data_IF_167974684237
#
_entry.id   IF_167974684237
#
_cell.length_a   1.000
_cell.length_b   1.000
_cell.length_c   1.000
_cell.angle_alpha   90.00
_cell.angle_beta   90.00
_cell.angle_gamma   90.00
#
_symmetry.space_group_name_H-M   'P 1'
#
loop_
_entity.id
_entity.type
_entity.pdbx_description
1 polymer ?
#
# COMPACT_ATOMS: atom_id res chain seq x y z
N UNK A 1 -74.92 -48.15 -64.89
CA UNK A 1 -75.71 -48.22 -65.93
C UNK A 1 -75.74 -46.79 -65.60
N UNK A 2 -74.77 -45.51 -66.65
CA UNK A 2 -76.18 -44.93 -67.86
C UNK A 2 -77.06 -43.98 -67.44
N UNK A 3 -76.21 -42.85 -67.17
CA UNK A 3 -77.11 -41.10 -67.37
C UNK A 3 -78.19 -40.91 -67.00
N UNK A 4 -79.05 -39.85 -66.68
CA UNK A 4 -79.53 -38.91 -67.92
C UNK A 4 -79.02 -37.21 -67.46
N UNK A 5 -78.90 -36.77 -68.86
CA UNK A 5 -78.36 -35.15 -68.63
C UNK A 5 -79.69 -34.37 -67.84
N UNK A 6 -78.98 -33.58 -67.74
CA UNK A 6 -79.73 -31.75 -67.89
C UNK A 6 -80.80 -31.95 -68.03
N UNK A 7 -81.73 -30.35 -67.58
CA UNK A 7 -82.66 -29.29 -67.95
C UNK A 7 -82.99 -28.58 -66.38
N UNK A 8 -82.90 -27.35 -66.21
CA UNK A 8 -83.37 -26.50 -67.32
C UNK A 8 -83.12 -25.10 -66.26
N UNK A 9 -83.16 -23.93 -67.17
CA UNK A 9 -82.91 -22.66 -66.05
C UNK A 9 -83.94 -21.44 -65.55
N UNK A 10 -83.24 -21.12 -64.40
CA UNK A 10 -83.54 -19.57 -63.56
C UNK A 10 -84.89 -19.43 -63.73
N UNK A 11 -85.21 -19.45 -62.16
CA UNK A 11 -86.29 -18.69 -61.71
C UNK A 11 -85.71 -17.90 -60.38
N UNK A 12 -85.72 -16.72 -60.44
CA UNK A 12 -86.27 -15.65 -59.06
C UNK A 12 -85.20 -15.94 -57.79
N UNK A 13 -84.08 -15.20 -57.70
CA UNK A 13 -84.00 -13.91 -56.56
C UNK A 13 -85.30 -13.72 -55.87
N UNK A 14 -84.58 -14.68 -54.61
CA UNK A 14 -84.80 -13.73 -53.57
C UNK A 14 -84.06 -13.37 -52.36
N UNK A 15 -83.25 -12.24 -52.30
CA UNK A 15 -82.33 -11.58 -51.86
C UNK A 15 -82.55 -12.42 -50.25
N UNK A 16 -80.70 -13.12 -49.76
CA UNK A 16 -80.50 -13.31 -48.81
C UNK A 16 -79.56 -12.66 -48.44
N UNK A 17 -79.19 -11.62 -48.13
CA UNK A 17 -77.58 -10.55 -47.31
C UNK A 17 -77.51 -11.89 -47.00
N UNK A 18 -76.11 -12.45 -46.95
CA UNK A 18 -75.29 -13.25 -46.10
C UNK A 18 -74.53 -11.91 -45.52
N UNK A 19 -74.91 -11.82 -43.90
CA UNK A 19 -74.33 -10.86 -43.11
C UNK A 19 -73.28 -12.06 -42.94
N UNK A 20 -71.70 -11.33 -43.24
CA UNK A 20 -71.03 -12.47 -42.84
C UNK A 20 -70.80 -12.30 -41.23
N UNK A 21 -70.72 -13.59 -40.50
CA UNK A 21 -70.92 -13.61 -39.07
C UNK A 21 -69.25 -13.28 -38.90
N UNK A 22 -68.47 -12.71 -39.05
CA UNK A 22 -66.97 -12.47 -39.22
C UNK A 22 -66.88 -11.08 -39.00
N UNK A 23 -66.66 -10.96 -37.03
CA UNK A 23 -66.63 -9.54 -36.94
C UNK A 23 -64.93 -8.86 -37.72
N UNK A 24 -64.73 -8.30 -38.67
CA UNK A 24 -62.69 -8.39 -38.51
C UNK A 24 -62.31 -7.98 -37.69
N UNK A 25 -61.76 -8.82 -36.54
CA UNK A 25 -60.30 -9.01 -35.89
C UNK A 25 -60.02 -7.57 -36.08
N UNK A 26 -59.73 -6.52 -36.28
CA UNK A 26 -58.29 -5.25 -36.43
C UNK A 26 -56.97 -6.68 -36.80
N UNK A 27 -56.74 -6.39 -37.72
CA UNK A 27 -55.32 -6.99 -37.54
C UNK A 27 -54.58 -5.89 -36.93
N UNK A 28 -53.89 -6.11 -35.49
CA UNK A 28 -53.11 -5.51 -35.47
C UNK A 28 -52.17 -5.66 -36.08
N UNK A 29 -51.48 -5.26 -37.23
CA UNK A 29 -50.17 -5.12 -37.56
C UNK A 29 -49.37 -5.14 -36.34
N UNK A 30 -48.62 -5.82 -35.88
CA UNK A 30 -47.53 -5.57 -35.16
C UNK A 30 -46.31 -5.55 -35.86
N UNK A 31 -46.41 -4.08 -36.77
CA UNK A 31 -45.17 -3.81 -37.37
C UNK A 31 -43.82 -3.78 -36.34
N UNK A 32 -43.37 -5.34 -36.19
CA UNK A 32 -41.77 -5.55 -35.74
C UNK A 32 -41.17 -3.98 -36.23
N UNK A 33 -41.67 -2.59 -35.50
CA UNK A 33 -40.51 -1.85 -35.86
C UNK A 33 -39.32 -1.99 -35.12
N UNK A 34 -37.99 -2.72 -35.82
CA UNK A 34 -36.68 -2.87 -35.08
C UNK A 34 -36.64 -1.54 -34.59
N UNK A 35 -36.09 -1.47 -32.90
CA UNK A 35 -36.40 0.01 -32.64
C UNK A 35 -34.77 0.38 -33.22
N UNK A 36 -34.92 0.68 -34.12
CA UNK A 36 -33.60 1.45 -34.67
C UNK A 36 -33.41 2.74 -33.94
N UNK A 37 -32.55 2.35 -33.43
CA UNK A 37 -32.28 4.39 -32.16
C UNK A 37 -31.41 4.61 -33.12
N UNK A 38 -32.21 6.03 -33.45
CA UNK A 38 -31.06 6.87 -34.40
C UNK A 38 -29.69 7.02 -33.84
N UNK A 39 -29.06 7.50 -35.07
CA UNK A 39 -27.37 7.30 -34.76
C UNK A 39 -27.15 8.25 -33.38
N UNK A 40 -28.09 9.56 -32.88
CA UNK A 40 -27.76 10.39 -32.31
C UNK A 40 -27.52 10.34 -31.02
N UNK A 41 -28.65 9.35 -30.81
CA UNK A 41 -29.28 8.90 -29.54
C UNK A 41 -27.31 8.73 -28.23
N UNK A 42 -27.39 7.71 -29.24
CA UNK A 42 -26.13 7.02 -27.95
C UNK A 42 -24.68 7.80 -27.70
N UNK A 43 -24.45 8.92 -29.07
CA UNK A 43 -23.45 10.13 -28.82
C UNK A 43 -23.86 10.84 -27.68
N UNK A 44 -25.35 11.56 -27.76
CA UNK A 44 -26.17 12.23 -26.73
C UNK A 44 -26.30 11.58 -25.41
N UNK A 45 -26.78 10.02 -25.02
CA UNK A 45 -26.49 9.75 -24.03
C UNK A 45 -25.17 9.64 -22.83
N UNK A 46 -24.02 9.33 -24.02
CA UNK A 46 -22.65 9.61 -23.72
C UNK A 46 -22.58 10.81 -22.83
N UNK A 47 -22.56 11.76 -23.76
CA UNK A 47 -22.64 12.96 -23.32
C UNK A 47 -23.58 13.45 -21.90
N UNK A 48 -24.76 13.04 -22.13
CA UNK A 48 -25.88 13.40 -20.39
C UNK A 48 -24.67 12.51 -19.23
N UNK A 49 -23.88 11.48 -19.47
CA UNK A 49 -23.74 10.34 -18.32
C UNK A 49 -22.27 11.37 -18.41
N UNK A 50 -21.27 11.70 -18.93
CA UNK A 50 -20.61 12.70 -18.97
C UNK A 50 -20.33 13.74 -18.14
N UNK A 51 -21.76 14.28 -17.93
CA UNK A 51 -22.06 15.70 -17.74
C UNK A 51 -22.42 15.09 -16.00
N UNK A 52 -23.11 13.79 -15.88
CA UNK A 52 -23.57 13.53 -14.83
C UNK A 52 -22.47 13.10 -14.00
N UNK A 53 -21.55 13.16 -14.26
CA UNK A 53 -20.31 11.98 -13.77
C UNK A 53 -19.35 13.23 -13.11
N UNK A 54 -19.48 14.56 -13.85
CA UNK A 54 -19.01 15.39 -13.20
C UNK A 54 -19.63 16.58 -12.33
N UNK A 55 -21.23 16.09 -12.38
CA UNK A 55 -21.79 16.57 -11.51
C UNK A 55 -21.71 16.06 -10.41
N UNK A 56 -21.41 14.80 -10.44
CA UNK A 56 -21.48 13.57 -8.84
C UNK A 56 -19.80 13.79 -8.26
N UNK A 57 -18.90 14.29 -9.12
CA UNK A 57 -17.63 14.59 -8.58
C UNK A 57 -17.67 15.89 -7.87
N UNK A 58 -18.27 16.96 -8.03
CA UNK A 58 -18.51 18.02 -7.42
C UNK A 58 -19.32 17.82 -6.22
N UNK A 59 -20.47 16.64 -6.24
CA UNK A 59 -20.55 16.36 -4.79
C UNK A 59 -19.81 15.62 -3.64
N UNK A 60 -19.05 15.16 -4.49
CA UNK A 60 -18.20 14.27 -3.38
C UNK A 60 -18.04 12.86 -4.13
N UNK A 61 -18.25 12.99 -5.38
CA UNK A 61 -18.07 11.16 -6.18
C UNK A 61 -19.33 10.47 -5.51
N UNK A 62 -19.26 9.66 -6.58
CA UNK A 62 -20.46 8.34 -6.51
C UNK A 62 -19.55 7.29 -5.68
N UNK A 63 -20.71 6.79 -4.85
CA UNK A 63 -20.59 5.96 -3.85
C UNK A 63 -19.57 4.99 -4.47
N UNK A 64 -18.26 4.68 -3.59
CA UNK A 64 -17.69 3.66 -3.93
C UNK A 64 -17.88 1.94 -3.72
N UNK A 65 -17.90 1.45 -4.70
CA UNK A 65 -18.08 -0.27 -4.67
C UNK A 65 -16.97 -0.99 -4.57
N UNK A 66 -16.84 -1.91 -3.49
CA UNK A 66 -15.83 -3.14 -3.49
C UNK A 66 -15.69 -3.60 -5.15
N UNK A 67 -14.67 -4.18 -5.78
CA UNK A 67 -14.59 -4.77 -6.97
C UNK A 67 -14.97 -6.19 -7.25
N UNK A 68 -15.41 -6.53 -6.28
CA UNK A 68 -15.81 -7.83 -6.18
C UNK A 68 -17.64 -7.43 -6.74
N UNK A 69 -18.07 -6.80 -6.78
CA UNK A 69 -19.44 -6.41 -6.89
C UNK A 69 -19.51 -6.19 -8.69
N UNK A 70 -18.81 -6.26 -9.05
CA UNK A 70 -18.45 -6.30 -10.78
C UNK A 70 -18.59 -7.34 -11.10
N UNK A 71 -19.56 -7.62 -12.28
CA UNK A 71 -20.21 -8.88 -13.17
C UNK A 71 -18.15 -9.69 -13.70
N UNK A 72 -17.30 -8.74 -13.91
CA UNK A 72 -15.84 -9.38 -14.66
C UNK A 72 -15.15 -9.19 -13.10
N UNK A 73 -15.76 -10.64 -12.33
CA UNK A 73 -14.98 -10.60 -11.28
C UNK A 73 -14.65 -11.99 -10.97
N UNK A 74 -14.05 -12.75 -10.80
CA UNK A 74 -13.63 -14.26 -10.54
C UNK A 74 -12.30 -14.74 -9.16
N UNK A 75 -12.70 -14.55 -8.09
CA UNK A 75 -11.97 -14.73 -7.11
C UNK A 75 -10.56 -15.27 -6.93
N UNK A 76 -11.26 -16.74 -7.58
CA UNK A 76 -9.88 -17.65 -7.51
C UNK A 76 -9.51 -17.21 -8.51
N UNK A 77 -9.72 -16.72 -9.53
CA UNK A 77 -8.33 -16.53 -10.92
C UNK A 77 -7.80 -15.40 -10.09
N UNK A 78 -8.17 -14.53 -9.20
CA UNK A 78 -7.64 -12.88 -8.99
C UNK A 78 -6.53 -13.74 -7.74
N UNK A 79 -7.10 -14.26 -6.99
CA UNK A 79 -5.75 -15.30 -6.00
C UNK A 79 -4.75 -15.68 -6.96
N UNK A 80 -5.02 -16.60 -8.56
CA UNK A 80 -3.67 -17.18 -8.49
C UNK A 80 -3.02 -16.50 -9.17
N UNK A 81 -3.50 -15.42 -9.72
CA UNK A 81 -3.22 -14.38 -10.61
C UNK A 81 -1.85 -13.20 -9.87
N UNK A 82 -2.76 -12.58 -8.16
CA UNK A 82 -1.73 -12.03 -7.36
C UNK A 82 -0.64 -12.74 -6.89
N UNK A 83 -0.68 -14.30 -6.40
CA UNK A 83 0.64 -15.38 -6.40
C UNK A 83 1.24 -15.14 -7.56
N UNK A 84 0.89 -14.94 -8.69
CA UNK A 84 1.85 -15.23 -9.62
C UNK A 84 2.71 -13.63 -10.30
N UNK A 85 1.43 -12.68 -9.86
CA UNK A 85 2.31 -11.41 -9.85
C UNK A 85 3.59 -11.05 -8.86
N UNK A 86 3.69 -11.37 -7.88
CA UNK A 86 4.17 -11.37 -6.82
C UNK A 86 5.58 -12.26 -6.71
N UNK A 87 5.51 -13.38 -7.70
CA UNK A 87 6.53 -14.06 -7.98
C UNK A 87 6.66 -15.33 -6.85
N UNK A 88 5.60 -15.03 -6.44
CA UNK A 88 5.53 -16.36 -5.05
C UNK A 88 4.48 -17.34 -4.89
N UNK A 89 4.76 -18.52 -4.00
CA UNK A 89 3.83 -19.97 -3.86
C UNK A 89 3.94 -19.75 -2.81
N UNK A 90 2.32 -19.27 -2.44
CA UNK A 90 1.33 -19.46 -1.38
C UNK A 90 0.13 -20.25 -1.78
N UNK A 91 -0.31 -20.94 -0.52
CA UNK A 91 -1.17 -21.72 0.17
C UNK A 91 -2.22 -21.40 -0.25
N UNK A 92 -3.17 -22.00 -0.84
CA UNK A 92 -4.81 -21.49 -0.73
C UNK A 92 -5.39 -20.60 0.13
N UNK A 93 -5.57 -21.92 0.85
CA UNK A 93 -5.92 -21.71 2.09
C UNK A 93 -5.66 -20.62 3.43
N UNK A 94 -3.81 -20.52 3.44
CA UNK A 94 -3.58 -19.74 4.61
C UNK A 94 -3.51 -18.46 3.59
N UNK A 95 -3.41 -18.34 2.14
CA UNK A 95 -3.97 -16.75 1.69
C UNK A 95 -5.42 -16.38 1.60
N UNK A 96 -6.27 -17.62 1.36
CA UNK A 96 -7.62 -16.81 1.73
C UNK A 96 -7.97 -16.22 3.19
N UNK A 97 -7.18 -17.16 4.34
CA UNK A 97 -7.45 -16.79 5.50
C UNK A 97 -6.78 -15.53 5.88
N UNK A 98 -5.99 -15.14 4.96
CA UNK A 98 -5.20 -13.70 5.61
C UNK A 98 -5.95 -12.24 5.02
N UNK A 99 -6.12 -13.03 3.86
CA UNK A 99 -7.49 -12.02 3.36
C UNK A 99 -8.69 -11.85 4.02
N UNK A 100 -9.43 -12.72 4.66
CA UNK A 100 -10.53 -12.51 5.16
C UNK A 100 -10.26 -11.27 6.57
N UNK A 101 -10.98 -10.53 6.72
CA UNK A 101 -10.77 -9.50 7.89
C UNK A 101 -12.29 -10.44 8.82
N UNK A 102 -11.91 -10.17 9.74
CA UNK A 102 -12.97 -10.74 11.35
C UNK A 102 -14.18 -9.34 11.09
N UNK A 103 -14.15 -8.56 10.89
CA UNK A 103 -15.46 -7.71 10.35
C UNK A 103 -16.52 -8.31 9.17
N UNK A 104 -15.35 -8.87 8.17
CA UNK A 104 -16.17 -9.56 7.10
C UNK A 104 -17.25 -10.97 7.90
N UNK A 105 -16.43 -11.43 8.34
CA UNK A 105 -16.91 -13.06 8.91
C UNK A 105 -18.42 -12.82 9.55
N UNK A 106 -17.96 -11.54 10.85
CA UNK A 106 -18.97 -10.91 11.83
C UNK A 106 -20.20 -10.57 10.75
N UNK A 107 -19.95 -10.05 9.30
CA UNK A 107 -21.24 -10.21 8.82
C UNK A 107 -22.00 -11.01 8.35
N UNK A 108 -21.14 -11.83 7.31
CA UNK A 108 -21.59 -12.81 6.43
C UNK A 108 -21.88 -13.88 7.70
N UNK A 109 -21.57 -14.04 8.97
CA UNK A 109 -22.76 -14.66 9.71
C UNK A 109 -23.60 -14.62 10.42
N UNK A 110 -23.76 -13.12 10.16
CA UNK A 110 -25.11 -12.46 10.74
C UNK A 110 -25.95 -12.70 9.47
N UNK A 111 -25.50 -12.53 8.53
CA UNK A 111 -26.49 -12.29 7.14
C UNK A 111 -27.31 -13.91 7.21
N UNK A 112 -26.13 -15.01 7.54
CA UNK A 112 -26.72 -16.63 7.65
C UNK A 112 -27.82 -16.58 8.52
N UNK A 113 -27.47 -15.97 9.31
CA UNK A 113 -28.84 -16.37 10.76
C UNK A 113 -29.52 -16.09 10.11
N UNK A 114 -29.96 -14.58 9.75
CA UNK A 114 -31.39 -14.08 9.63
C UNK A 114 -31.64 -15.05 7.84
N UNK A 115 -30.90 -15.75 7.24
CA UNK A 115 -31.76 -16.91 6.35
C UNK A 115 -31.89 -17.76 6.65
N UNK A 116 -31.24 -18.44 8.03
CA UNK A 116 -32.01 -19.46 8.61
C UNK A 116 -30.75 -20.94 8.70
N UNK A 117 -29.68 -20.42 7.91
CA UNK A 117 -28.51 -21.52 7.86
C UNK A 117 -27.74 -21.57 9.04
N UNK A 118 -27.28 -22.74 9.59
CA UNK A 118 -26.66 -23.22 10.26
C UNK A 118 -24.76 -22.29 10.62
N UNK A 119 -24.68 -21.78 10.84
CA UNK A 119 -23.31 -20.75 10.90
C UNK A 119 -22.03 -21.56 11.15
N UNK A 120 -21.91 -23.31 10.44
CA UNK A 120 -20.83 -23.72 10.60
C UNK A 120 -19.33 -23.52 9.49
N UNK A 121 -19.29 -22.34 9.59
CA UNK A 121 -18.58 -21.56 7.92
C UNK A 121 -17.29 -21.70 8.71
N UNK A 122 -16.08 -22.36 8.11
CA UNK A 122 -14.93 -22.73 8.52
C UNK A 122 -14.12 -21.22 7.92
N UNK A 123 -14.68 -20.12 8.31
CA UNK A 123 -14.03 -18.70 7.35
C UNK A 123 -12.98 -18.61 9.03
N UNK A 124 -11.49 -18.46 8.69
CA UNK A 124 -10.87 -18.11 9.68
C UNK A 124 -10.53 -16.49 9.64
N UNK A 125 -10.54 -16.37 10.52
CA UNK A 125 -9.84 -15.03 10.67
C UNK A 125 -8.52 -14.43 10.77
N UNK A 126 -7.85 -14.02 10.09
CA UNK A 126 -6.77 -13.21 9.72
C UNK A 126 -5.97 -12.50 11.14
N UNK A 127 -6.77 -12.78 12.23
CA UNK A 127 -5.85 -12.11 13.73
C UNK A 127 -4.57 -12.17 13.96
N UNK A 128 -5.12 -13.51 13.83
CA UNK A 128 -3.63 -14.65 14.20
C UNK A 128 -2.42 -14.45 13.29
N UNK A 129 -2.87 -14.61 12.02
CA UNK A 129 -1.66 -14.19 11.46
C UNK A 129 -1.06 -13.43 10.66
N UNK A 130 -1.80 -11.65 11.42
CA UNK A 130 -1.58 -10.36 11.66
C UNK A 130 -0.59 -10.47 12.86
N UNK A 131 -0.52 -10.88 13.91
CA UNK A 131 0.24 -10.60 15.32
C UNK A 131 1.19 -11.47 14.39
N UNK A 132 1.38 -12.55 14.36
CA UNK A 132 2.67 -13.39 13.62
C UNK A 132 3.20 -12.92 12.97
N UNK A 133 2.60 -12.52 11.51
CA UNK A 133 3.29 -11.69 10.34
C UNK A 133 4.02 -10.16 10.69
N UNK A 134 3.08 -9.51 12.06
CA UNK A 134 3.95 -8.34 12.14
C UNK A 134 5.27 -8.51 12.92
N UNK A 135 5.28 -8.99 14.36
CA UNK A 135 6.42 -9.57 14.50
C UNK A 135 7.47 -9.98 14.19
N UNK A 136 7.32 -10.81 12.52
CA UNK A 136 8.37 -11.77 11.75
C UNK A 136 8.77 -9.97 11.15
N UNK A 137 7.87 -8.94 10.79
CA UNK A 137 8.63 -7.54 9.71
C UNK A 137 8.88 -6.88 10.87
N UNK A 138 8.79 -6.94 11.88
CA UNK A 138 9.74 -5.59 13.14
C UNK A 138 10.91 -6.80 13.24
N UNK A 139 10.92 -7.93 13.50
CA UNK A 139 12.32 -9.01 13.59
C UNK A 139 13.20 -8.84 12.38
N UNK A 140 12.73 -8.87 11.02
CA UNK A 140 13.80 -8.60 10.31
C UNK A 140 13.90 -7.40 9.75
N UNK A 141 13.19 -6.37 9.95
CA UNK A 141 13.24 -5.09 9.50
C UNK A 141 14.99 -4.54 10.61
N UNK A 142 14.67 -4.76 12.22
CA UNK A 142 15.40 -4.92 12.93
C UNK A 142 16.82 -5.56 12.60
N UNK A 143 16.74 -6.63 12.53
CA UNK A 143 18.03 -7.12 11.63
C UNK A 143 18.60 -6.65 11.04
N UNK A 144 17.71 -6.10 9.67
CA UNK A 144 18.30 -5.69 8.31
C UNK A 144 19.08 -4.20 8.80
N UNK A 145 18.07 -3.35 9.12
CA UNK A 145 18.84 -2.00 9.31
C UNK A 145 20.33 -2.48 10.46
N UNK A 146 20.14 -2.98 11.35
CA UNK A 146 21.48 -3.37 11.94
C UNK A 146 22.93 -3.99 11.38
N UNK A 147 22.65 -4.84 10.40
CA UNK A 147 23.32 -5.13 9.75
C UNK A 147 24.22 -4.43 8.23
N UNK A 148 23.28 -3.35 8.47
CA UNK A 148 23.30 -2.21 7.19
C UNK A 148 24.05 -1.03 7.70
N UNK A 149 23.48 -0.55 8.69
CA UNK A 149 24.08 0.61 9.75
C UNK A 149 24.96 0.08 11.17
N UNK A 150 26.09 -0.48 10.43
CA UNK A 150 26.79 -1.01 12.17
C UNK A 150 27.14 0.34 12.76
N UNK A 151 27.23 1.11 12.95
CA UNK A 151 27.72 2.05 13.52
C UNK A 151 26.66 3.25 14.13
N UNK A 152 25.52 3.05 13.79
CA UNK A 152 24.41 4.15 13.86
C UNK A 152 24.00 3.27 15.52
N UNK A 153 23.54 4.57 16.41
CA UNK A 153 22.84 4.19 17.49
C UNK A 153 21.66 3.58 17.66
N UNK A 154 20.93 3.46 18.59
CA UNK A 154 19.91 1.69 18.37
C UNK A 154 18.73 2.69 18.13
N UNK A 155 18.71 4.51 18.71
CA UNK A 155 17.61 5.60 18.44
C UNK A 155 17.29 5.77 17.33
N UNK A 156 18.34 6.08 16.25
CA UNK A 156 18.10 6.20 15.25
C UNK A 156 17.53 4.67 14.19
N UNK A 157 17.58 3.51 14.45
CA UNK A 157 17.12 2.51 13.74
C UNK A 157 16.27 2.38 14.38
N UNK A 158 15.60 2.38 15.70
CA UNK A 158 14.06 2.76 15.94
C UNK A 158 13.47 3.61 15.43
N UNK A 159 13.43 4.54 15.28
CA UNK A 159 13.10 5.53 14.36
C UNK A 159 12.72 5.05 12.76
N UNK A 160 13.99 4.12 12.19
CA UNK A 160 13.63 3.68 10.92
C UNK A 160 12.56 2.98 10.97
N UNK A 161 12.67 1.81 11.71
CA UNK A 161 12.10 0.69 12.22
C UNK A 161 10.27 1.37 12.21
N UNK A 162 10.31 2.38 13.18
CA UNK A 162 9.10 2.63 13.32
C UNK A 162 8.24 3.68 11.89
N UNK A 163 8.83 4.39 11.43
CA UNK A 163 8.30 4.32 10.24
C UNK A 163 7.93 3.38 9.18
N UNK A 164 9.09 2.68 9.05
CA UNK A 164 8.74 1.21 8.21
C UNK A 164 7.56 1.04 8.58
N UNK A 165 7.30 0.63 9.81
CA UNK A 165 5.76 -0.13 10.77
C UNK A 165 4.72 0.45 10.72
N UNK A 166 5.21 1.95 10.62
CA UNK A 166 3.74 3.42 10.40
C UNK A 166 2.78 2.34 9.46
N UNK A 167 1.73 2.50 10.18
CA UNK A 167 0.15 2.47 9.69
C UNK A 167 0.04 3.29 8.13
N UNK A 168 0.80 4.47 7.66
CA UNK A 168 0.37 4.88 6.79
C UNK A 168 1.36 4.19 5.48
N UNK A 169 2.66 3.80 5.94
CA UNK A 169 3.52 3.19 5.25
C UNK A 169 3.25 1.83 4.78
N UNK A 170 2.85 0.96 5.64
CA UNK A 170 2.40 -0.58 5.21
C UNK A 170 0.70 -0.03 4.22
N UNK A 171 0.10 0.69 4.77
CA UNK A 171 -1.32 0.93 3.86
C UNK A 171 -1.09 0.96 2.69
N UNK A 172 0.23 2.00 2.07
CA UNK A 172 0.36 2.48 0.84
C UNK A 172 0.99 1.62 0.22
N UNK A 173 1.77 0.77 0.86
CA UNK A 173 2.63 -0.75 0.11
C UNK A 173 1.27 -1.91 -0.21
N UNK A 174 0.33 -1.98 1.22
CA UNK A 174 -0.23 -2.55 1.08
C UNK A 174 -1.70 -2.29 -0.56
N UNK A 175 -1.96 -1.15 -0.74
CA UNK A 175 -2.62 -0.19 -1.61
C UNK A 175 -1.72 -0.78 -3.02
N UNK A 176 -0.69 -0.25 -3.32
CA UNK A 176 0.01 -0.72 -4.19
C UNK A 176 0.11 -2.21 -5.08
N UNK A 177 0.05 -2.87 -3.87
CA UNK A 177 0.35 -4.42 -4.58
C UNK A 177 -0.89 -5.26 -4.93
N UNK A 178 -2.24 -4.08 -4.25
CA UNK A 178 -3.31 -4.72 -4.93
C UNK A 178 -4.19 -5.21 -4.30
N UNK A 179 -3.80 -5.12 -2.65
CA UNK A 179 -4.70 -5.98 -1.66
C UNK A 179 -6.31 -5.57 -1.38
N UNK A 180 -6.47 -4.18 -1.87
CA UNK A 180 -7.34 -3.54 -1.67
C UNK A 180 -9.18 -4.08 -2.52
N UNK A 181 -8.42 -4.44 -3.64
CA UNK A 181 -9.56 -5.56 -4.55
C UNK A 181 -9.63 -6.93 -3.96
N UNK A 182 -8.78 -7.31 -3.17
CA UNK A 182 -9.04 -8.65 -2.67
C UNK A 182 -9.35 -9.08 -1.42
N UNK A 183 -9.23 -8.06 -0.56
CA UNK A 183 -9.36 -8.02 0.92
C UNK A 183 -11.04 -8.18 1.13
N UNK A 184 -11.36 -9.40 1.82
CA UNK A 184 -12.53 -9.30 1.98
C UNK A 184 -13.10 -9.10 3.47
N UNK A 185 -14.24 -7.63 3.27
CA UNK A 185 -14.23 -6.54 4.30
C UNK A 185 -15.28 -6.26 4.35
N UNK A 186 -16.02 -5.78 5.25
CA UNK A 186 -17.24 -5.40 5.59
C UNK A 186 -17.71 -4.02 5.26
N UNK A 187 -17.22 -2.81 5.53
CA UNK A 187 -17.16 -1.51 5.15
C UNK A 187 -16.18 -1.22 3.81
N UNK A 188 -16.87 -0.58 3.08
CA UNK A 188 -15.56 -0.10 2.19
C UNK A 188 -15.79 1.26 1.52
N UNK A 189 -15.01 2.28 1.56
CA UNK A 189 -13.66 1.99 1.53
C UNK A 189 -13.41 1.39 2.98
N UNK A 190 -12.62 0.61 2.95
CA UNK A 190 -11.66 -0.17 4.10
C UNK A 190 -11.04 0.80 5.05
N UNK A 191 -10.80 0.70 6.01
CA UNK A 191 -10.04 1.19 6.93
C UNK A 191 -8.71 0.96 6.84
N UNK A 192 -7.61 2.26 7.13
CA UNK A 192 -6.00 1.77 6.71
C UNK A 192 -5.69 0.68 7.63
N UNK A 193 -6.03 0.65 9.30
CA UNK A 193 -5.77 -0.89 10.02
C UNK A 193 -5.84 -2.01 9.13
N UNK A 194 -7.12 -2.04 8.27
CA UNK A 194 -7.80 -3.15 7.94
C UNK A 194 -6.49 -3.57 7.10
N UNK A 195 -6.34 -3.13 5.72
CA UNK A 195 -5.24 -2.92 5.02
C UNK A 195 -3.92 -3.43 5.66
N UNK A 196 -3.40 -2.34 6.74
CA UNK A 196 -1.99 -3.33 7.17
C UNK A 196 -2.38 -4.51 8.06
N UNK A 197 -3.37 -4.57 8.90
CA UNK A 197 -3.69 -6.29 9.11
C UNK A 197 -3.40 -7.58 8.20
N UNK A 198 -4.66 -7.28 7.01
CA UNK A 198 -3.92 -8.07 5.93
C UNK A 198 -3.04 -8.05 5.16
N UNK A 199 -2.18 -7.17 5.09
CA UNK A 199 -0.78 -7.14 4.96
C UNK A 199 0.15 -8.16 5.51
N UNK A 200 -0.26 -7.76 7.08
CA UNK A 200 0.89 -8.77 8.21
C UNK A 200 0.74 -10.18 7.78
N UNK A 201 -1.03 -10.24 8.11
CA UNK A 201 -1.46 -11.61 7.48
C UNK A 201 -0.69 -12.57 6.13
N UNK A 202 -0.94 -11.68 5.42
CA UNK A 202 0.24 -12.42 4.12
C UNK A 202 1.43 -12.77 4.24
N UNK A 203 2.31 -11.72 4.98
CA UNK A 203 3.62 -12.35 5.39
C UNK A 203 3.71 -13.26 6.10
N UNK A 204 3.09 -13.39 7.62
CA UNK A 204 2.67 -14.96 7.86
C UNK A 204 2.06 -16.05 6.58
N UNK A 205 1.16 -15.90 6.00
CA UNK A 205 1.34 -16.88 5.32
C UNK A 205 1.58 -17.30 4.33
N UNK A 206 2.60 -16.14 3.67
CA UNK A 206 4.14 -16.57 3.56
C UNK A 206 5.26 -17.41 3.74
N UNK A 207 5.42 -17.02 5.02
CA UNK A 207 6.88 -17.60 5.78
C UNK A 207 5.58 -18.95 5.83
N UNK A 208 4.54 -19.58 6.17
CA UNK A 208 3.64 -21.03 6.44
C UNK A 208 4.10 -21.46 5.04
N UNK A 209 3.85 -20.71 3.78
CA UNK A 209 3.55 -21.57 2.82
C UNK A 209 5.01 -21.72 2.14
N UNK A 210 5.81 -21.02 1.67
CA UNK A 210 7.40 -20.77 1.51
C UNK A 210 8.28 -20.95 2.08
N UNK A 211 8.56 -20.59 3.24
CA UNK A 211 9.52 -20.29 4.59
C UNK A 211 9.42 -19.09 4.74
N UNK A 212 10.37 -18.54 5.86
CA UNK A 212 10.75 -17.94 6.71
C UNK A 212 11.70 -16.50 5.56
N UNK A 213 12.84 -17.41 4.96
CA UNK A 213 13.38 -16.59 4.11
C UNK A 213 12.67 -15.95 2.52
N UNK A 214 12.00 -16.39 2.33
CA UNK A 214 11.38 -16.12 0.97
C UNK A 214 10.63 -15.23 1.76
N UNK A 215 9.80 -14.93 2.97
CA UNK A 215 9.08 -13.62 3.42
C UNK A 215 9.89 -12.91 3.63
N UNK A 216 11.09 -12.86 4.41
CA UNK A 216 12.43 -11.60 4.62
C UNK A 216 12.65 -11.10 3.49
N UNK A 217 12.72 -11.59 1.91
CA UNK A 217 12.79 -11.14 0.99
C UNK A 217 11.83 -10.35 0.28
N UNK A 218 10.65 -10.75 0.56
CA UNK A 218 9.21 -10.29 0.28
C UNK A 218 8.83 -8.44 0.99
N UNK A 219 9.45 -8.98 2.33
CA UNK A 219 9.21 -7.64 3.57
C UNK A 219 10.36 -6.45 2.70
N UNK A 220 11.75 -7.33 2.23
CA UNK A 220 12.34 -6.09 1.89
C UNK A 220 12.34 -5.26 0.76
N UNK A 221 11.75 -6.22 -0.36
CA UNK A 221 11.64 -5.67 -1.66
C UNK A 221 10.26 -4.74 -1.71
N UNK A 222 8.94 -4.88 -0.58
CA UNK A 222 7.96 -4.02 -0.52
C UNK A 222 8.28 -2.84 0.68
N UNK A 223 8.55 -3.01 1.85
CA UNK A 223 8.58 -2.36 2.70
C UNK A 223 9.92 -1.86 2.81
N UNK A 224 11.28 -2.23 2.59
CA UNK A 224 12.21 -1.68 3.18
C UNK A 224 12.48 -0.38 1.86
N UNK A 225 12.55 -1.22 0.97
CA UNK A 225 12.33 -0.05 0.03
C UNK A 225 11.73 1.26 0.04
N UNK A 226 10.22 1.59 0.89
CA UNK A 226 9.97 2.76 0.74
C UNK A 226 10.65 3.46 2.03
N UNK A 227 11.99 3.18 2.51
CA UNK A 227 13.76 4.06 3.13
C UNK A 227 13.76 4.56 1.66
N UNK A 228 13.92 4.31 0.71
CA UNK A 228 14.41 5.15 -0.84
C UNK A 228 13.82 6.50 -0.52
N UNK A 229 14.60 7.28 -1.17
CA UNK A 229 14.20 8.97 -1.05
C UNK A 229 14.06 9.29 -0.03
N UNK A 230 13.87 8.71 0.97
CA UNK A 230 13.65 9.33 2.70
C UNK A 230 15.02 9.61 3.43
N UNK A 231 14.98 10.74 4.02
CA UNK A 231 16.26 11.03 4.54
C UNK A 231 16.46 10.52 5.97
N UNK A 232 17.27 9.79 6.14
CA UNK A 232 16.89 8.64 7.68
C UNK A 232 17.44 9.95 8.39
N UNK A 233 17.77 10.78 8.56
CA UNK A 233 18.35 11.76 9.45
C UNK A 233 17.00 12.63 9.73
N UNK A 234 15.98 13.10 8.79
CA UNK A 234 15.04 13.06 9.10
C UNK A 234 14.00 12.53 9.85
N UNK A 235 14.40 11.35 9.94
CA UNK A 235 13.44 10.63 10.68
C UNK A 235 13.85 10.75 12.59
N UNK A 236 15.04 11.00 12.65
CA UNK A 236 15.05 10.93 13.95
C UNK A 236 15.87 12.38 14.19
N UNK A 237 15.28 13.59 15.51
CA UNK A 237 15.61 14.83 15.79
C UNK A 237 16.71 14.46 17.01
N UNK A 238 18.18 14.55 17.23
CA UNK A 238 18.55 14.20 18.65
C UNK A 238 18.39 16.01 19.14
N UNK A 239 17.70 15.54 20.45
CA UNK A 239 17.84 16.63 21.28
C UNK A 239 18.75 18.01 21.48
N UNK A 240 19.68 17.11 21.72
CA UNK A 240 21.18 18.07 21.62
C UNK A 240 22.31 17.41 21.00
N UNK A 241 22.47 17.90 19.49
CA UNK A 241 23.14 18.13 18.31
C UNK A 241 24.73 18.30 18.91
N UNK A 242 24.72 19.53 19.51
CA UNK A 242 26.28 19.87 19.81
C UNK A 242 26.68 19.21 20.47
N UNK A 243 26.34 18.98 22.27
CA UNK A 243 26.54 18.21 22.98
C UNK A 243 27.01 16.59 22.84
N UNK A 244 26.05 15.94 21.86
CA UNK A 244 26.22 15.15 21.31
C UNK A 244 27.59 15.07 20.40
N UNK A 245 27.80 15.45 19.85
CA UNK A 245 29.19 15.98 18.82
C UNK A 245 30.32 16.92 19.95
N UNK A 246 30.51 17.44 20.92
CA UNK A 246 30.89 17.58 21.75
C UNK A 246 31.92 16.34 22.48
N UNK A 247 30.96 15.53 23.10
CA UNK A 247 31.37 13.73 23.79
C UNK A 247 31.52 13.31 22.76
N UNK A 248 31.64 12.73 21.58
CA UNK A 248 31.83 12.14 20.77
C UNK A 248 33.70 12.48 20.31
N UNK A 249 33.74 14.04 20.03
CA UNK A 249 35.11 13.98 19.48
C UNK A 249 35.84 14.02 20.83
N UNK A 250 35.12 13.84 22.16
CA UNK A 250 35.98 13.82 23.39
C UNK A 250 36.38 12.80 23.18
N UNK A 251 35.50 10.93 22.73
CA UNK A 251 35.67 9.80 23.00
C UNK A 251 36.55 9.66 22.09
N UNK A 252 36.69 10.09 20.51
CA UNK A 252 37.73 9.89 19.56
C UNK A 252 39.17 10.96 19.91
N UNK A 253 39.40 11.41 21.07
CA UNK A 253 40.63 11.96 21.74
C UNK A 253 41.32 12.84 20.70
N UNK A 254 40.05 13.48 20.08
CA UNK A 254 39.94 15.26 18.85
C UNK A 254 39.82 16.31 20.07
N UNK A 255 39.92 17.16 19.69
CA UNK A 255 40.07 19.19 20.28
C UNK A 255 38.23 18.96 20.35
N UNK A 256 37.88 19.69 21.22
CA UNK A 256 36.34 20.59 21.21
C UNK A 256 36.04 21.07 19.93
N UNK A 257 34.67 21.02 19.68
CA UNK A 257 34.01 21.45 18.17
C UNK A 257 34.03 23.24 18.10
N UNK A 258 34.54 23.58 17.36
CA UNK A 258 34.92 24.91 16.99
C UNK A 258 33.99 25.29 16.03
N UNK A 259 32.90 25.94 16.17
CA UNK A 259 32.27 26.66 15.13
C UNK A 259 32.55 28.08 14.51
N UNK A 260 32.61 27.84 12.99
CA UNK A 260 32.79 29.53 12.59
C UNK A 260 31.72 29.98 11.73
N UNK A 261 31.58 31.00 11.88
CA UNK A 261 30.63 31.68 10.80
C UNK A 261 31.82 31.74 9.27
N UNK A 262 31.14 31.03 8.27
CA UNK A 262 32.05 30.83 6.80
C UNK A 262 31.39 31.85 6.35
N UNK A 263 30.17 31.75 5.89
CA UNK A 263 29.56 32.18 4.92
C UNK A 263 28.24 33.12 5.57
N UNK A 264 27.21 34.15 5.20
CA UNK A 264 26.34 35.40 5.77
C UNK A 264 25.87 35.87 4.35
N UNK A 265 24.45 36.00 4.27
CA UNK A 265 24.06 36.95 3.42
C UNK A 265 22.60 37.42 3.79
N UNK A 266 22.36 38.42 3.20
CA UNK A 266 20.83 39.43 3.71
C UNK A 266 20.97 38.90 5.23
N UNK A 267 22.04 39.32 6.13
CA UNK A 267 22.03 39.32 7.36
C UNK A 267 20.93 40.28 8.05
N UNK A 268 20.40 41.76 7.36
CA UNK A 268 19.19 42.40 7.60
C UNK A 268 18.38 42.56 7.15
N UNK A 269 17.61 41.18 6.58
CA UNK A 269 16.60 41.18 5.92
C UNK A 269 15.99 39.72 6.38
N UNK A 270 14.33 39.64 6.27
CA UNK A 270 13.71 38.32 6.77
C UNK A 270 13.84 36.97 6.33
N UNK A 271 15.03 37.02 5.43
CA UNK A 271 15.58 35.83 4.75
C UNK A 271 17.04 35.69 4.75
N UNK A 272 17.30 35.94 6.16
CA UNK A 272 18.68 35.67 6.35
C UNK A 272 19.08 34.15 6.07
N UNK A 273 20.24 33.96 5.79
CA UNK A 273 20.83 32.74 5.41
C UNK A 273 22.47 33.04 6.24
N UNK A 274 22.33 32.04 7.00
CA UNK A 274 24.03 31.78 7.97
C UNK A 274 24.94 30.44 7.75
N UNK A 275 26.16 30.68 7.52
CA UNK A 275 26.66 29.04 7.21
C UNK A 275 28.13 29.22 8.55
N UNK A 276 27.70 28.05 8.70
CA UNK A 276 28.43 27.81 10.35
C UNK A 276 29.36 26.67 9.83
N UNK A 277 30.43 26.44 9.57
CA UNK A 277 31.45 25.27 10.10
C UNK A 277 32.26 24.72 11.32
N UNK A 278 31.89 23.79 10.97
CA UNK A 278 32.22 22.84 12.95
C UNK A 278 33.66 22.68 11.91
N UNK A 279 34.67 22.80 12.91
CA UNK A 279 36.14 22.45 13.32
C UNK A 279 36.45 21.84 14.47
N UNK A 280 37.61 20.78 14.31
CA UNK A 280 38.43 20.43 15.22
C UNK A 280 39.97 20.28 15.17
N UNK A 281 40.81 20.72 15.54
CA UNK A 281 42.32 20.12 15.44
C UNK A 281 42.26 21.09 13.91
N UNK A 282 41.80 22.57 14.17
CA UNK A 282 42.27 22.82 12.69
C UNK A 282 41.52 22.54 11.75
N UNK A 283 41.08 21.29 11.43
CA UNK A 283 40.25 20.25 10.64
C UNK A 283 38.82 20.82 10.45
N UNK A 284 37.95 20.71 8.91
CA UNK A 284 37.09 21.02 8.82
C UNK A 284 36.52 19.88 8.98
N UNK A 285 35.50 19.91 9.66
CA UNK A 285 34.24 18.61 9.73
C UNK A 285 32.88 18.36 8.73
N UNK A 286 32.37 19.63 8.60
CA UNK A 286 30.76 19.68 8.74
C UNK A 286 30.81 20.93 8.13
N UNK A 287 29.92 21.88 7.57
CA UNK A 287 28.91 22.89 7.67
C UNK A 287 27.54 22.71 7.67
N UNK A 288 27.16 23.91 7.96
CA UNK A 288 25.30 23.67 8.20
C UNK A 288 24.86 25.30 7.73
N UNK A 289 23.65 25.45 7.42
CA UNK A 289 22.79 26.37 7.02
C UNK A 289 21.51 26.62 8.31
N UNK A 290 21.25 28.25 7.93
CA UNK A 290 20.12 28.09 8.80
C UNK A 290 20.07 29.50 8.57
N UNK A 291 18.58 29.84 9.13
CA UNK A 291 17.85 31.19 9.14
C UNK A 291 18.60 32.24 10.43
N UNK A 292 19.15 31.61 11.05
CA UNK A 292 19.87 32.03 12.35
C UNK A 292 21.08 31.42 13.33
N UNK A 293 22.13 32.30 13.42
CA UNK A 293 23.57 31.56 14.02
C UNK A 293 23.26 30.60 14.65
N UNK A 294 21.98 30.70 15.53
CA UNK A 294 21.52 29.01 16.32
C UNK A 294 21.32 27.83 15.70
N UNK A 295 21.06 28.29 14.49
CA UNK A 295 19.99 27.53 13.87
C UNK A 295 21.08 26.58 13.05
N UNK A 296 21.93 27.66 12.42
CA UNK A 296 22.97 26.98 11.26
C UNK A 296 24.30 26.60 11.90
N UNK A 297 24.27 26.99 13.59
CA UNK A 297 24.95 26.12 14.98
C UNK A 297 24.99 24.17 14.59
N UNK A 298 23.36 24.35 14.79
CA UNK A 298 22.44 23.13 14.87
C UNK A 298 22.70 21.92 13.43
N UNK A 299 22.38 23.31 12.97
CA UNK A 299 22.24 22.27 11.69
C UNK A 299 23.69 21.73 11.13
N UNK A 300 25.24 22.21 11.57
CA UNK A 300 26.54 22.07 11.40
C UNK A 300 26.34 21.18 11.92
N UNK A 301 26.47 21.03 13.56
CA UNK A 301 26.30 19.94 14.57
C UNK A 301 25.71 18.43 13.81
N UNK A 302 24.85 18.65 13.54
CA UNK A 302 24.03 17.80 12.81
C UNK A 302 24.48 16.92 11.63
N UNK A 303 25.07 18.18 10.72
CA UNK A 303 25.78 17.33 9.90
C UNK A 303 27.22 16.36 9.92
N UNK A 304 27.60 17.35 11.04
CA UNK A 304 28.73 16.84 11.58
C UNK A 304 28.03 15.04 12.05
N UNK A 305 27.53 14.78 12.79
CA UNK A 305 26.66 13.65 13.50
C UNK A 305 26.23 12.53 12.09
N UNK A 306 26.45 13.13 11.00
CA UNK A 306 25.73 12.23 10.21
C UNK A 306 26.97 11.65 9.27
N UNK A 307 28.07 12.54 8.89
CA UNK A 307 29.77 12.16 8.87
C UNK A 307 29.63 10.95 9.64
N UNK A 308 29.85 11.35 11.23
CA UNK A 308 30.21 10.01 12.17
C UNK A 308 29.09 8.94 12.35
N UNK A 309 28.12 8.89 11.88
CA UNK A 309 27.24 7.74 11.73
C UNK A 309 26.88 7.33 10.09
N UNK A 310 28.24 7.88 9.73
CA UNK A 310 27.83 7.35 7.88
C UNK A 310 26.44 7.29 7.29
N UNK A 311 25.85 8.14 7.86
CA UNK A 311 24.24 8.62 6.73
C UNK A 311 24.47 9.70 6.29
N UNK A 312 25.25 9.99 5.58
CA UNK A 312 25.44 10.75 4.75
C UNK A 312 24.71 10.79 3.33
N UNK A 313 24.09 11.90 2.91
CA UNK A 313 23.45 11.37 1.22
C UNK A 313 23.88 10.57 0.66
N UNK A 314 26.01 10.87 0.41
CA UNK A 314 26.89 10.43 -0.19
C UNK A 314 26.82 8.62 0.04
N UNK A 315 25.96 8.29 1.28
CA UNK A 315 26.13 7.30 1.60
C UNK A 315 26.14 5.87 0.61
N UNK A 316 26.41 4.96 0.79
CA UNK A 316 26.16 3.63 -0.16
C UNK A 316 24.82 3.04 -0.08
N UNK A 317 24.22 2.86 -1.69
CA UNK A 317 22.99 2.83 -1.78
C UNK A 317 22.90 1.04 -0.82
N UNK A 318 21.21 0.97 -0.26
CA UNK A 318 21.15 -0.34 0.38
C UNK A 318 21.54 -1.17 -0.59
N UNK A 319 21.69 -2.38 0.23
CA UNK A 319 21.97 -4.06 -0.90
C UNK A 319 20.82 -4.40 -0.82
N UNK A 320 20.43 -4.45 -1.99
CA UNK A 320 19.14 -5.07 -2.13
C UNK A 320 19.69 -6.64 -3.68
N UNK A 321 18.60 -7.37 -3.93
CA UNK A 321 19.11 -8.32 -4.61
C UNK A 321 20.09 -9.13 -4.14
N UNK A 322 21.13 -9.58 -4.92
CA UNK A 322 22.31 -10.23 -4.89
C UNK A 322 23.36 -10.44 -3.56
N UNK A 323 23.50 -9.16 -3.33
CA UNK A 323 24.13 -8.35 -2.37
C UNK A 323 23.56 -8.93 -1.18
N UNK A 324 22.28 -8.87 -1.04
CA UNK A 324 21.71 -9.71 0.17
C UNK A 324 22.48 -11.04 0.61
N UNK A 325 22.04 -12.03 -0.36
CA UNK A 325 22.61 -12.99 -0.35
C UNK A 325 23.93 -13.54 1.06
N UNK A 326 24.95 -12.34 0.90
CA UNK A 326 26.11 -12.25 1.21
C UNK A 326 25.53 -11.94 2.96
N UNK A 327 24.02 -11.27 3.42
CA UNK A 327 24.36 -10.78 4.42
C UNK A 327 23.09 -11.43 4.97
N UNK A 328 22.31 -12.15 4.44
CA UNK A 328 21.80 -12.50 5.16
C UNK A 328 21.37 -13.31 6.23
N UNK A 329 22.22 -14.11 6.40
CA UNK A 329 23.37 -15.07 8.17
C UNK A 329 23.89 -13.86 9.26
N UNK A 330 24.29 -13.09 8.98
CA UNK A 330 24.62 -11.44 9.94
C UNK A 330 22.82 -10.91 10.30
N UNK A 331 22.27 -10.61 9.08
CA UNK A 331 20.85 -10.10 9.44
C UNK A 331 20.28 -11.35 10.32
N UNK A 332 20.08 -12.29 10.49
CA UNK A 332 19.54 -13.68 11.05
C UNK A 332 20.18 -12.99 12.62
N UNK A 333 20.98 -12.88 12.70
CA UNK A 333 22.02 -13.18 13.87
C UNK A 333 21.95 -11.62 14.83
N UNK A 334 21.55 -10.51 14.07
CA UNK A 334 21.56 -9.16 14.51
C UNK A 334 20.10 -9.37 14.58
N UNK A 335 18.64 -9.93 14.51
CA UNK A 335 17.64 -9.59 15.07
C UNK A 335 17.19 -9.45 16.18
N UNK A 336 18.51 -10.12 17.22
CA UNK A 336 17.96 -10.30 18.47
C UNK A 336 19.37 -9.25 19.19
N UNK A 337 19.74 -9.00 18.86
CA UNK A 337 21.23 -8.37 19.55
C UNK A 337 20.77 -6.62 19.08
N UNK A 338 20.28 -5.91 20.12
CA UNK A 338 20.57 -4.35 19.53
C UNK A 338 21.55 -3.91 19.63
N UNK A 339 21.49 -2.38 19.15
CA UNK A 339 22.83 -1.91 19.16
C UNK A 339 23.24 -0.68 20.15
N UNK A 340 24.13 -0.33 20.24
CA UNK A 340 24.43 0.80 21.32
C UNK A 340 23.76 2.03 21.31
N UNK A 341 23.11 1.90 22.77
CA UNK A 341 22.15 2.89 22.87
C UNK A 341 23.34 4.79 22.62
N UNK A 342 22.66 5.36 22.30
CA UNK A 342 23.42 6.71 21.81
C UNK A 342 24.29 7.37 23.02
N UNK A 343 23.44 7.02 24.37
CA UNK A 343 24.20 7.63 26.11
C UNK A 343 25.28 6.86 25.58
N UNK A 344 25.66 5.53 25.89
CA UNK A 344 26.93 4.60 25.83
C UNK A 344 27.58 4.87 24.46
N UNK A 345 27.07 4.87 23.37
CA UNK A 345 27.39 4.94 22.14
C UNK A 345 28.71 6.74 21.96
N UNK A 346 28.26 7.15 23.23
CA UNK A 346 28.80 8.87 23.32
C UNK A 346 29.91 8.16 24.42
N UNK A 347 29.91 7.57 25.18
CA UNK A 347 30.88 6.84 26.20
C UNK A 347 32.02 6.33 25.90
N UNK A 348 32.04 4.93 24.91
CA UNK A 348 32.64 4.33 24.49
C UNK A 348 33.13 3.83 23.06
N UNK A 349 34.14 3.88 23.19
CA UNK A 349 35.13 3.66 21.63
C UNK A 349 34.28 2.61 20.80
N UNK A 350 33.42 3.03 19.99
CA UNK A 350 32.77 2.38 18.99
C UNK A 350 33.76 1.82 17.66
N UNK A 351 34.25 0.85 18.01
CA UNK A 351 35.34 0.48 17.05
C UNK A 351 34.31 -0.81 16.48
N UNK A 352 33.66 -0.10 15.26
CA UNK A 352 32.48 -0.96 14.48
C UNK A 352 32.94 -2.45 14.42
N UNK A 353 31.63 -2.83 15.48
CA UNK A 353 32.14 -4.18 15.53
C UNK A 353 31.61 -5.19 13.96
N UNK A 354 33.15 -5.26 13.47
CA UNK A 354 33.09 -6.03 12.01
C UNK A 354 33.08 -7.42 13.01
N UNK A 355 32.07 -7.86 13.03
CA UNK A 355 31.53 -9.06 12.66
C UNK A 355 31.44 -9.70 10.87
#
# INVERSE_FOLDING_TARGET
MAAVWKTCQQCLRYGLKNKSIYTALPAINVISTRTFKPRWVAPTLRELKRRKDVEDDRNGGPKIFHRSTFLEWNYDAEIFAFSNRLGEKFNDSSLRAALTHRSYVERETARLSEIGVDSNLLLQDNEALSVEGGEMISRFINGYLRAVFTQVPEELIRAMHDFLTSTSTLHTVAKHIGLGDLMLCAEFPCKPETYVKSFKAIVAALAESSGEECARIFVQDLVVTQLYGQDVNELWNPADPVGNLTAILKREEKAEPEFRLIRQAGSNSILAVYYVGVYSDKNFIAEGAGESLEIAKDMAAREALKHFFHTEDSMRALPFGRQLKDIQSKIAELENQPNLPLSKWISNKVTSVVH
#
